data_IF_250268532189
#
_entry.id   IF_250268532189
#
_cell.length_a   1.000
_cell.length_b   1.000
_cell.length_c   1.000
_cell.angle_alpha   90.00
_cell.angle_beta   90.00
_cell.angle_gamma   90.00
#
_symmetry.space_group_name_H-M   'P 1'
#
loop_
_entity.id
_entity.type
_entity.pdbx_description
1 polymer ?
#
# COMPACT_ATOMS: atom_id res chain seq x y z
N UNK A 1 -15.24 36.53 -45.03
CA UNK A 1 -14.79 35.17 -44.72
C UNK A 1 -13.78 34.77 -44.97
N UNK A 2 -12.36 34.55 -43.99
CA UNK A 2 -11.15 34.45 -44.38
C UNK A 2 -11.14 32.86 -43.93
N UNK A 3 -10.94 32.13 -44.75
CA UNK A 3 -10.79 30.18 -44.61
C UNK A 3 -9.64 30.05 -43.96
N UNK A 4 -9.56 29.51 -43.08
CA UNK A 4 -8.32 29.02 -42.13
C UNK A 4 -7.51 27.72 -43.49
N UNK A 5 -6.30 28.49 -43.92
CA UNK A 5 -5.90 27.14 -44.76
C UNK A 5 -5.75 25.69 -44.05
N UNK A 6 -6.38 24.71 -45.00
CA UNK A 6 -5.89 23.64 -44.25
C UNK A 6 -4.47 23.18 -43.53
N UNK A 7 -3.49 23.85 -44.49
CA UNK A 7 -2.06 23.54 -43.92
C UNK A 7 -1.98 24.29 -42.68
N UNK A 8 -2.53 25.21 -42.35
CA UNK A 8 -2.33 26.25 -40.86
C UNK A 8 -3.09 25.04 -39.85
N UNK A 9 -4.16 25.18 -40.01
CA UNK A 9 -5.14 23.49 -38.97
C UNK A 9 -4.09 22.55 -39.00
N UNK A 10 -3.69 21.98 -39.65
CA UNK A 10 -2.47 20.46 -39.42
C UNK A 10 -2.00 20.99 -38.79
N UNK A 11 -1.13 22.11 -39.14
CA UNK A 11 0.47 22.70 -38.24
C UNK A 11 -0.27 23.41 -37.11
N UNK A 12 -1.36 23.78 -36.85
CA UNK A 12 -1.89 24.34 -34.81
C UNK A 12 -1.88 22.88 -34.39
N UNK A 13 -2.67 21.74 -34.84
CA UNK A 13 -2.74 20.58 -34.73
C UNK A 13 -1.53 19.83 -34.53
N UNK A 14 -0.69 19.42 -35.16
CA UNK A 14 0.92 19.08 -35.13
C UNK A 14 1.31 19.99 -33.97
N UNK A 15 1.67 21.22 -33.89
CA UNK A 15 2.34 21.95 -33.09
C UNK A 15 1.71 21.25 -31.18
N UNK A 16 0.12 21.53 -31.14
CA UNK A 16 -0.93 21.49 -30.32
C UNK A 16 -0.12 19.91 -29.40
N UNK A 17 -0.06 19.09 -30.55
CA UNK A 17 0.39 17.37 -30.01
C UNK A 17 1.43 17.25 -30.15
N UNK A 18 2.50 18.00 -30.44
CA UNK A 18 4.08 18.31 -30.16
C UNK A 18 4.05 19.15 -28.89
N UNK A 19 3.12 20.05 -28.30
CA UNK A 19 3.48 20.61 -27.12
C UNK A 19 3.04 19.47 -25.90
N UNK A 20 1.97 18.76 -26.03
CA UNK A 20 1.39 18.12 -25.25
C UNK A 20 1.94 16.75 -25.03
N UNK A 21 3.19 16.23 -25.89
CA UNK A 21 4.17 15.48 -26.05
C UNK A 21 5.70 16.12 -25.13
N UNK A 22 5.85 17.11 -25.88
CA UNK A 22 7.05 17.72 -24.79
C UNK A 22 7.01 17.71 -23.63
N UNK A 23 5.74 18.47 -23.08
CA UNK A 23 5.72 19.13 -21.92
C UNK A 23 5.83 17.83 -20.41
N UNK A 24 6.19 16.20 -20.68
CA UNK A 24 6.47 15.90 -19.92
C UNK A 24 8.43 14.94 -20.02
N UNK A 25 8.77 15.92 -21.03
CA UNK A 25 10.04 15.09 -21.58
C UNK A 25 11.07 16.06 -20.68
N UNK A 26 11.22 16.94 -19.26
CA UNK A 26 11.76 17.71 -19.28
C UNK A 26 11.54 18.00 -17.68
N UNK A 27 10.52 17.34 -16.71
CA UNK A 27 10.38 17.32 -15.04
C UNK A 27 11.77 16.42 -14.72
N UNK A 28 12.38 16.86 -13.43
CA UNK A 28 13.35 16.45 -12.97
C UNK A 28 12.63 15.76 -11.46
N UNK A 29 12.28 14.55 -11.18
CA UNK A 29 12.28 14.08 -9.70
C UNK A 29 13.50 13.57 -9.20
N UNK A 30 13.01 14.09 -8.25
CA UNK A 30 13.63 13.63 -6.74
C UNK A 30 13.28 12.59 -5.61
N UNK A 31 13.29 11.38 -5.49
CA UNK A 31 12.51 10.19 -4.68
C UNK A 31 13.91 10.35 -3.74
N UNK A 32 13.34 10.37 -2.12
CA UNK A 32 14.54 10.16 -0.99
C UNK A 32 13.12 8.77 -0.80
N UNK A 33 14.39 7.70 -0.61
CA UNK A 33 13.80 6.73 0.10
C UNK A 33 14.43 6.90 1.86
N UNK A 34 13.92 6.74 3.17
CA UNK A 34 14.47 6.88 4.15
C UNK A 34 15.18 5.66 5.01
N UNK A 35 15.41 4.38 3.98
CA UNK A 35 16.31 3.24 3.97
C UNK A 35 17.22 2.50 3.08
N UNK A 36 17.85 2.19 3.16
CA UNK A 36 18.98 1.18 2.78
C UNK A 36 17.92 0.36 1.01
N UNK A 37 18.64 -0.21 0.23
CA UNK A 37 18.16 -0.58 -0.69
C UNK A 37 18.36 -2.24 -0.15
N UNK A 38 16.99 -2.91 -1.33
CA UNK A 38 17.38 -4.34 -0.68
C UNK A 38 15.98 -4.47 1.08
N UNK A 39 15.11 -3.70 0.31
CA UNK A 39 13.89 -3.38 1.25
C UNK A 39 12.51 -3.90 0.54
N UNK A 40 12.32 -4.84 0.69
CA UNK A 40 11.38 -5.16 -0.69
C UNK A 40 9.83 -4.89 -0.65
N UNK A 41 9.56 -4.17 0.67
CA UNK A 41 8.51 -3.10 0.56
C UNK A 41 8.45 -1.78 0.16
N UNK A 42 9.51 -1.38 0.23
CA UNK A 42 10.48 0.04 -0.30
C UNK A 42 10.72 0.32 -1.55
N UNK A 43 11.60 -1.14 -1.62
CA UNK A 43 11.98 -1.56 -3.32
C UNK A 43 10.72 -1.50 -4.18
N UNK A 44 9.40 -2.05 -3.88
CA UNK A 44 8.45 -2.38 -4.94
C UNK A 44 7.57 -0.90 -4.72
N UNK A 45 7.48 0.14 -3.90
CA UNK A 45 6.75 0.82 -3.91
C UNK A 45 7.64 1.64 -5.06
N UNK A 46 8.88 1.76 -5.10
CA UNK A 46 10.11 2.73 -5.59
C UNK A 46 10.15 2.60 -7.04
N UNK A 47 10.10 0.57 -7.25
CA UNK A 47 9.91 0.17 -8.76
C UNK A 47 8.68 1.14 -9.56
N UNK A 48 7.46 0.69 -8.88
CA UNK A 48 6.33 1.07 -8.90
C UNK A 48 6.20 2.31 -9.46
N UNK A 49 6.78 3.48 -8.94
CA UNK A 49 6.76 5.28 -8.90
C UNK A 49 7.80 5.29 -9.92
N UNK A 50 8.92 4.66 -10.13
CA UNK A 50 9.23 5.04 -11.02
C UNK A 50 9.04 4.33 -12.77
N UNK A 51 8.22 3.49 -12.66
CA UNK A 51 7.41 2.75 -13.58
C UNK A 51 6.82 3.28 -14.39
N UNK A 52 5.81 4.20 -13.44
CA UNK A 52 5.13 5.27 -13.71
C UNK A 52 5.23 6.48 -14.36
N UNK A 53 6.23 6.86 -13.69
CA UNK A 53 6.56 8.25 -14.34
C UNK A 53 7.35 8.25 -15.56
N UNK A 54 8.24 6.96 -15.78
CA UNK A 54 8.32 6.65 -17.18
C UNK A 54 7.47 5.76 -18.21
N UNK A 55 6.17 5.68 -18.05
CA UNK A 55 5.63 5.31 -18.58
C UNK A 55 4.78 6.86 -19.27
N UNK A 56 4.78 8.29 -18.39
CA UNK A 56 4.26 9.06 -18.93
C UNK A 56 5.33 10.01 -19.74
N UNK A 57 6.56 9.59 -20.06
CA UNK A 57 7.31 10.23 -20.58
C UNK A 57 8.36 10.91 -20.51
N UNK A 58 8.72 10.75 -18.86
CA UNK A 58 9.67 11.43 -18.53
C UNK A 58 11.04 10.08 -18.46
N UNK A 59 12.13 10.71 -18.96
CA UNK A 59 13.49 9.84 -19.07
C UNK A 59 14.09 9.41 -17.63
N UNK A 60 14.48 8.19 -17.78
CA UNK A 60 15.24 7.90 -16.91
C UNK A 60 16.33 8.79 -15.85
N UNK A 61 17.23 9.36 -16.60
CA UNK A 61 18.34 10.36 -16.66
C UNK A 61 16.78 11.02 -15.27
N UNK A 62 16.07 11.91 -15.31
CA UNK A 62 15.33 12.78 -15.34
C UNK A 62 14.74 12.04 -13.47
N UNK A 63 14.65 10.78 -13.30
CA UNK A 63 14.07 10.41 -11.97
C UNK A 63 15.60 9.70 -11.21
N UNK A 64 15.40 10.87 -10.45
CA UNK A 64 16.61 10.47 -9.74
C UNK A 64 15.91 9.76 -8.16
N UNK A 65 16.40 9.00 -7.62
CA UNK A 65 16.60 7.66 -6.37
C UNK A 65 17.66 7.95 -5.57
N UNK A 66 17.56 8.59 -3.95
CA UNK A 66 18.12 8.15 -3.46
C UNK A 66 17.84 7.75 -1.89
N UNK A 67 18.71 6.88 -1.48
CA UNK A 67 18.54 6.06 -0.54
C UNK A 67 19.47 6.50 0.98
N UNK A 68 18.65 7.29 1.59
CA UNK A 68 19.62 8.17 2.73
C UNK A 68 20.19 7.02 3.89
N UNK A 69 19.69 5.92 3.88
CA UNK A 69 19.93 5.18 4.80
C UNK A 69 20.02 5.57 6.20
N UNK A 70 19.19 6.80 6.92
CA UNK A 70 19.01 7.54 8.36
C UNK A 70 19.16 6.71 9.49
N UNK A 71 18.70 5.53 8.99
CA UNK A 71 18.23 4.23 10.79
C UNK A 71 19.58 4.06 11.17
N UNK A 72 20.92 4.17 10.99
CA UNK A 72 21.96 3.44 11.30
C UNK A 72 22.23 4.29 12.07
N UNK A 73 23.02 2.93 13.37
CA UNK A 73 23.90 3.61 14.57
C UNK A 73 24.55 5.13 14.52
N UNK A 74 25.17 5.30 13.75
CA UNK A 74 25.76 6.91 13.09
C UNK A 74 25.58 7.32 12.49
N UNK A 75 23.87 7.80 12.19
CA UNK A 75 23.33 8.63 11.24
C UNK A 75 23.85 10.36 11.70
N UNK A 76 24.04 10.57 13.20
CA UNK A 76 24.16 12.00 13.24
C UNK A 76 25.45 12.41 12.71
N UNK A 77 26.27 11.41 12.38
CA UNK A 77 27.87 12.07 11.90
C UNK A 77 27.25 11.92 10.18
N UNK A 78 26.51 11.05 9.63
CA UNK A 78 26.52 10.55 8.04
C UNK A 78 25.13 11.68 7.80
N UNK A 79 24.66 12.38 8.39
CA UNK A 79 23.59 13.14 8.05
C UNK A 79 24.02 14.01 7.43
N UNK A 80 25.23 15.29 7.88
CA UNK A 80 25.71 16.30 7.31
C UNK A 80 26.41 15.57 5.82
N UNK A 81 26.98 14.75 5.81
CA UNK A 81 27.57 14.22 4.32
C UNK A 81 27.12 14.01 3.35
N UNK A 82 25.65 13.23 3.90
CA UNK A 82 24.46 12.96 2.85
C UNK A 82 24.30 14.28 2.44
N UNK A 83 23.70 15.45 3.41
CA UNK A 83 23.41 16.56 3.01
C UNK A 83 24.26 17.09 1.77
N UNK A 84 25.82 17.48 2.26
CA UNK A 84 26.35 17.83 1.63
C UNK A 84 26.94 17.47 0.01
N UNK A 85 26.60 15.87 0.02
CA UNK A 85 26.55 15.18 -1.20
C UNK A 85 25.36 15.64 -2.11
N UNK A 86 24.21 15.37 -1.65
CA UNK A 86 22.85 16.11 -2.29
C UNK A 86 22.91 17.42 -2.78
N UNK A 87 22.78 17.90 -2.16
CA UNK A 87 23.30 19.27 -2.49
C UNK A 87 24.39 19.85 -3.45
N UNK A 88 25.52 19.25 -3.46
CA UNK A 88 26.82 18.80 -4.21
C UNK A 88 25.96 18.74 -5.87
N UNK A 89 25.69 17.13 -5.78
CA UNK A 89 24.61 16.46 -6.85
C UNK A 89 23.38 17.56 -7.81
N UNK A 90 22.49 18.06 -6.15
CA UNK A 90 21.15 18.69 -7.32
C UNK A 90 21.22 20.30 -7.12
N UNK A 91 21.74 20.55 -6.32
CA UNK A 91 22.36 22.22 -6.10
C UNK A 91 23.00 22.97 -7.11
N UNK A 92 21.43 23.39 -7.79
CA UNK A 92 21.72 24.34 -9.27
C UNK A 92 21.25 23.66 -9.88
N UNK A 93 21.27 22.54 -9.99
CA UNK A 93 20.10 21.39 -10.94
C UNK A 93 18.84 22.07 -10.77
N UNK A 94 18.00 21.43 -12.34
CA UNK A 94 16.58 21.78 -11.94
C UNK A 94 15.83 20.41 -10.85
N UNK A 95 15.06 20.51 -10.12
CA UNK A 95 14.02 19.32 -9.44
C UNK A 95 12.82 19.74 -8.87
N UNK A 96 11.50 19.55 -9.87
CA UNK A 96 10.40 19.65 -10.27
C UNK A 96 9.86 19.16 -9.32
N UNK A 97 9.93 18.24 -8.57
CA UNK A 97 9.16 17.52 -7.37
C UNK A 97 9.97 16.85 -6.61
N UNK A 98 9.44 17.10 -5.25
CA UNK A 98 10.74 16.25 -4.31
C UNK A 98 9.83 15.13 -3.41
N UNK A 99 10.27 14.26 -3.47
CA UNK A 99 9.38 13.09 -2.77
C UNK A 99 10.13 12.50 -1.70
N UNK A 100 8.94 12.02 -0.54
CA UNK A 100 9.82 11.93 0.68
C UNK A 100 8.89 10.44 0.84
N UNK A 101 9.56 9.66 1.47
CA UNK A 101 9.34 7.98 1.57
C UNK A 101 9.82 7.62 2.95
N UNK A 102 8.46 8.29 3.86
CA UNK A 102 8.37 7.53 5.56
C UNK A 102 9.31 8.23 6.16
N UNK A 103 8.72 8.98 7.63
CA UNK A 103 9.08 9.63 8.38
C UNK A 103 10.56 10.32 8.32
N UNK A 104 11.81 9.68 8.32
CA UNK A 104 12.97 9.87 8.37
C UNK A 104 13.49 10.77 7.04
N UNK A 105 13.13 10.10 5.90
CA UNK A 105 13.29 11.16 4.54
C UNK A 105 12.44 12.21 4.59
N UNK A 106 10.87 12.14 5.02
CA UNK A 106 10.60 13.48 5.20
C UNK A 106 11.40 14.41 6.08
N UNK A 107 11.70 13.74 7.63
CA UNK A 107 12.48 15.02 8.46
C UNK A 107 13.53 15.45 7.67
N UNK A 108 14.27 14.48 6.69
CA UNK A 108 15.54 15.07 6.24
C UNK A 108 15.51 16.56 5.51
N UNK A 109 13.85 15.94 4.66
CA UNK A 109 13.86 17.11 3.50
C UNK A 109 13.31 18.07 3.39
N UNK A 110 12.54 18.47 4.80
CA UNK A 110 12.17 19.54 5.76
C UNK A 110 13.10 20.24 6.13
N UNK A 111 14.18 19.41 6.73
CA UNK A 111 15.39 20.24 7.69
C UNK A 111 16.54 20.55 6.59
N UNK A 112 17.10 19.00 6.40
CA UNK A 112 18.52 19.44 5.84
C UNK A 112 18.69 20.16 4.31
N UNK A 113 17.21 19.62 3.91
CA UNK A 113 17.35 20.09 2.03
C UNK A 113 16.15 20.66 2.26
N UNK A 114 16.08 22.31 3.19
CA UNK A 114 15.57 23.14 2.79
C UNK A 114 15.34 23.62 2.08
N UNK A 115 16.96 24.46 1.22
CA UNK A 115 17.05 24.99 0.36
C UNK A 115 17.65 24.27 -0.88
N UNK A 116 17.10 23.24 -0.79
CA UNK A 116 17.29 22.48 -1.73
C UNK A 116 16.07 22.64 -2.93
N UNK A 117 15.82 23.23 -4.23
CA UNK A 117 14.75 23.04 -4.63
C UNK A 117 13.82 23.96 -4.11
N UNK A 118 13.80 24.99 -3.60
CA UNK A 118 12.75 25.56 -2.08
C UNK A 118 11.59 25.72 -2.85
N UNK A 119 11.24 26.31 -4.14
CA UNK A 119 9.88 26.28 -4.72
C UNK A 119 9.14 24.82 -5.47
N UNK A 120 9.67 23.66 -5.49
CA UNK A 120 9.49 22.07 -5.25
C UNK A 120 8.62 21.85 -4.50
N UNK A 121 7.38 20.98 -5.08
CA UNK A 121 6.34 20.71 -4.17
C UNK A 121 6.96 19.56 -3.45
N UNK A 122 6.78 19.40 -2.14
CA UNK A 122 6.88 17.84 -1.58
C UNK A 122 5.76 16.88 -1.31
N UNK A 123 5.75 15.92 -2.03
CA UNK A 123 5.10 15.05 -1.88
C UNK A 123 5.53 13.69 -0.73
N UNK A 124 4.61 13.58 -0.18
CA UNK A 124 5.01 12.47 1.29
C UNK A 124 4.29 12.10 1.93
N UNK A 125 4.08 10.15 2.11
CA UNK A 125 3.15 9.45 2.61
C UNK A 125 3.29 9.69 3.68
N UNK A 126 4.01 10.47 4.69
CA UNK A 126 4.02 10.81 6.33
C UNK A 126 3.51 12.35 6.21
N UNK A 127 3.28 12.17 7.92
CA UNK A 127 2.31 13.01 8.08
C UNK A 127 3.91 14.40 8.67
N UNK A 128 3.94 15.50 8.43
CA UNK A 128 4.92 16.60 9.28
C UNK A 128 4.34 16.91 10.05
N UNK A 129 5.10 17.25 11.05
CA UNK A 129 4.47 18.27 12.65
C UNK A 129 4.23 19.70 12.52
N UNK A 130 3.46 20.10 13.18
CA UNK A 130 2.41 21.79 12.72
C UNK A 130 4.31 22.17 12.69
N UNK A 131 5.07 22.30 13.57
CA UNK A 131 6.35 22.82 13.15
C UNK A 131 7.10 22.87 12.34
N UNK A 132 7.25 21.53 11.67
CA UNK A 132 7.65 21.57 10.03
C UNK A 132 7.07 22.19 9.50
N UNK A 133 5.80 21.80 8.97
CA UNK A 133 4.69 22.50 8.47
C UNK A 133 4.75 24.31 8.26
N UNK A 134 4.97 24.98 9.74
CA UNK A 134 5.19 26.34 9.65
C UNK A 134 6.56 26.92 9.25
N UNK A 135 7.46 26.01 9.26
CA UNK A 135 8.79 26.38 8.80
C UNK A 135 8.78 25.75 7.45
N UNK A 136 8.12 25.09 6.55
CA UNK A 136 8.27 25.26 5.31
C UNK A 136 8.27 26.13 4.57
N UNK A 137 8.90 26.27 3.63
CA UNK A 137 8.25 27.60 2.63
C UNK A 137 7.63 26.58 1.05
N UNK A 138 8.13 25.78 0.69
CA UNK A 138 7.74 24.64 0.02
C UNK A 138 6.21 24.39 -0.04
N UNK A 139 4.97 23.96 -0.74
CA UNK A 139 4.21 23.19 -0.93
C UNK A 139 4.09 21.93 -0.27
N UNK A 140 3.28 21.14 0.56
CA UNK A 140 3.17 19.80 1.08
C UNK A 140 2.41 18.95 0.70
N UNK A 141 1.86 18.00 0.24
CA UNK A 141 1.04 16.87 0.09
C UNK A 141 0.90 15.87 0.71
N UNK A 142 0.29 15.21 0.88
CA UNK A 142 0.26 14.23 1.43
C UNK A 142 -0.49 12.70 1.10
N UNK A 143 0.27 12.09 0.10
CA UNK A 143 -0.51 11.03 0.09
C UNK A 143 0.04 9.50 1.21
N UNK A 144 -1.01 9.15 1.79
CA UNK A 144 -0.84 8.21 2.98
C UNK A 144 -0.65 6.86 2.35
N UNK A 145 0.44 6.25 2.54
CA UNK A 145 0.47 4.97 2.19
C UNK A 145 0.46 4.12 3.39
N UNK A 146 0.22 4.47 4.44
CA UNK A 146 0.08 4.12 6.02
C UNK A 146 -1.20 3.25 5.78
N UNK A 147 -1.03 2.16 5.79
CA UNK A 147 -2.53 1.29 5.78
C UNK A 147 -3.27 1.43 7.11
N UNK A 148 -4.79 1.01 6.69
CA UNK A 148 -5.80 1.50 7.42
C UNK A 148 -5.95 0.23 8.42
N UNK A 149 -5.73 0.40 9.88
CA UNK A 149 -5.59 -0.51 10.92
C UNK A 149 -7.26 -0.53 11.20
N UNK A 150 -7.80 -0.02 10.96
CA UNK A 150 -9.29 0.46 11.68
C UNK A 150 -10.05 -0.43 10.10
N UNK A 151 -10.00 -0.59 9.07
CA UNK A 151 -10.82 -1.52 8.00
C UNK A 151 -9.97 -2.96 8.39
N UNK A 152 -9.17 -3.13 8.87
CA UNK A 152 -8.76 -4.40 9.33
C UNK A 152 -9.64 -4.98 10.62
N UNK A 153 -9.31 -3.94 11.34
CA UNK A 153 -10.44 -4.76 13.03
C UNK A 153 -11.71 -4.65 12.32
N UNK A 154 -12.22 -3.78 11.77
CA UNK A 154 -13.67 -4.18 11.01
C UNK A 154 -13.86 -5.57 10.78
N UNK A 155 -13.40 -5.72 9.64
CA UNK A 155 -13.12 -7.32 8.78
C UNK A 155 -12.62 -8.10 10.27
N UNK A 156 -12.42 -8.11 10.82
CA UNK A 156 -11.58 -9.21 12.46
C UNK A 156 -13.07 -9.33 12.92
N UNK A 157 -13.33 -8.53 13.44
CA UNK A 157 -14.76 -8.11 13.97
C UNK A 157 -16.38 -8.90 13.57
N UNK A 158 -16.01 -9.03 11.84
CA UNK A 158 -17.41 -9.71 11.25
C UNK A 158 -17.02 -10.89 10.96
N UNK A 159 -15.80 -11.22 11.03
CA UNK A 159 -14.84 -12.44 10.81
C UNK A 159 -15.17 -13.60 12.14
N UNK A 160 -14.71 -12.72 13.03
CA UNK A 160 -13.87 -13.78 14.07
C UNK A 160 -14.45 -12.73 15.81
N UNK A 161 -16.22 -13.02 15.51
CA UNK A 161 -16.89 -12.70 16.87
C UNK A 161 -16.62 -12.66 17.51
N UNK A 162 -15.89 -13.51 18.52
CA UNK A 162 -15.58 -14.22 19.84
C UNK A 162 -13.81 -13.21 20.13
N UNK A 163 -13.49 -12.37 19.11
CA UNK A 163 -11.80 -11.82 19.40
C UNK A 163 -12.32 -11.03 20.70
N UNK A 164 -11.38 -11.04 21.18
CA UNK A 164 -11.64 -10.03 22.37
C UNK A 164 -10.32 -9.36 22.15
N UNK A 165 -8.79 -9.41 22.12
CA UNK A 165 -7.73 -9.22 22.25
C UNK A 165 -7.17 -8.85 20.48
N UNK A 166 -6.66 -7.85 20.04
CA UNK A 166 -5.78 -8.04 19.25
C UNK A 166 -4.55 -7.25 19.96
N UNK A 167 -3.35 -8.17 18.76
CA UNK A 167 -1.84 -8.15 19.46
C UNK A 167 -1.15 -7.37 18.19
N UNK A 168 -0.63 -6.17 18.05
CA UNK A 168 0.51 -5.25 17.13
C UNK A 168 2.01 -6.14 17.94
N UNK A 169 2.56 -6.29 16.63
CA UNK A 169 3.66 -5.74 17.02
C UNK A 169 4.45 -4.74 16.50
N UNK A 170 5.12 -4.11 17.18
CA UNK A 170 5.75 -2.94 16.57
C UNK A 170 7.26 -2.75 17.07
N UNK A 171 7.66 -1.34 16.73
CA UNK A 171 8.91 -0.66 16.60
C UNK A 171 8.89 0.65 17.62
N UNK A 172 10.31 1.25 17.42
CA UNK A 172 10.42 2.17 17.99
C UNK A 172 11.73 2.91 17.14
N UNK A 173 11.76 2.60 15.83
CA UNK A 173 11.88 3.73 14.76
C UNK A 173 10.85 5.15 14.30
N UNK A 174 11.07 6.30 13.54
CA UNK A 174 10.37 7.49 13.52
C UNK A 174 9.23 7.11 12.83
N UNK A 175 9.13 6.42 12.15
CA UNK A 175 8.27 6.13 10.79
C UNK A 175 7.35 4.47 11.67
N UNK A 176 7.71 4.17 12.56
CA UNK A 176 6.87 2.85 13.38
C UNK A 176 5.74 3.60 14.78
N UNK A 177 6.85 4.79 15.70
CA UNK A 177 5.65 5.71 15.82
C UNK A 177 4.95 6.35 14.97
N UNK A 178 5.20 6.78 13.84
CA UNK A 178 3.96 7.18 13.35
C UNK A 178 3.41 6.44 12.91
N UNK A 179 2.92 5.76 12.28
CA UNK A 179 2.11 4.50 12.25
C UNK A 179 1.41 3.98 13.23
N UNK A 180 2.31 3.92 14.77
CA UNK A 180 1.36 3.59 16.16
C UNK A 180 0.52 4.83 16.04
N UNK A 181 0.81 5.90 16.20
CA UNK A 181 -0.44 7.51 16.55
C UNK A 181 -1.34 7.38 15.79
N UNK A 182 -1.16 6.52 14.46
CA UNK A 182 -2.30 6.47 13.42
C UNK A 182 -3.05 5.70 13.97
N UNK A 183 -2.44 4.11 14.27
CA UNK A 183 -3.46 2.99 14.72
C UNK A 183 -4.27 2.98 16.15
N UNK A 184 -3.66 4.07 17.06
CA UNK A 184 -4.30 4.35 17.80
C UNK A 184 -5.57 4.87 17.92
N UNK A 185 -5.20 5.88 16.74
CA UNK A 185 -6.90 6.57 16.72
C UNK A 185 -7.62 5.92 15.97
N UNK A 186 -6.95 4.60 14.93
CA UNK A 186 -7.87 4.11 13.79
C UNK A 186 -8.61 2.72 14.74
N UNK A 187 -7.74 2.76 15.83
CA UNK A 187 -8.73 1.49 16.44
C UNK A 187 -9.50 1.92 17.55
N UNK A 188 -9.61 3.61 18.00
CA UNK A 188 -10.27 4.21 18.89
C UNK A 188 -12.07 3.47 18.64
N UNK A 189 -12.62 3.41 17.76
CA UNK A 189 -13.86 3.02 17.84
C UNK A 189 -14.25 1.37 18.86
N UNK A 190 -13.18 0.77 18.61
CA UNK A 190 -12.86 -0.57 19.73
C UNK A 190 -12.48 -0.59 20.48
N UNK A 191 -12.02 0.50 21.34
CA UNK A 191 -11.54 0.00 22.52
C UNK A 191 -12.37 -0.55 23.77
N UNK A 192 -13.75 -0.22 23.55
CA UNK A 192 -15.07 -0.02 24.64
C UNK A 192 -15.04 -1.97 24.18
N UNK A 193 -15.09 -2.73 23.45
CA UNK A 193 -15.09 -3.89 22.93
C UNK A 193 -14.08 -5.05 22.96
N UNK A 194 -12.64 -4.63 22.52
CA UNK A 194 -11.67 -5.38 22.27
C UNK A 194 -10.49 -4.72 22.94
N UNK A 195 -9.55 -5.33 23.59
CA UNK A 195 -7.86 -4.94 24.07
C UNK A 195 -7.27 -5.12 22.84
N UNK A 196 -6.87 -3.86 22.96
CA UNK A 196 -5.93 -4.05 21.74
C UNK A 196 -4.43 -3.35 22.42
N UNK A 197 -3.36 -4.19 22.06
CA UNK A 197 -1.88 -4.17 22.77
C UNK A 197 -0.96 -3.72 21.36
N UNK A 198 -0.18 -2.87 21.84
CA UNK A 198 1.14 -2.41 21.29
C UNK A 198 2.62 -3.26 21.83
N UNK A 199 3.31 -3.89 20.77
CA UNK A 199 4.74 -4.53 21.58
C UNK A 199 5.77 -3.68 21.21
N UNK A 200 5.56 -2.42 21.30
CA UNK A 200 6.81 -1.60 20.71
C UNK A 200 7.93 -1.45 21.91
N UNK A 201 7.18 -1.74 23.10
CA UNK A 201 8.18 -1.74 24.36
C UNK A 201 9.20 -2.56 24.68
N UNK A 202 8.70 -3.50 23.35
CA UNK A 202 10.08 -5.29 23.90
C UNK A 202 10.92 -5.18 23.04
N UNK A 203 11.51 -5.93 23.12
CA UNK A 203 13.24 -6.23 22.08
C UNK A 203 12.21 -7.41 21.16
N UNK A 204 12.07 -7.66 19.89
CA UNK A 204 12.21 -8.51 18.80
C UNK A 204 11.86 -9.49 19.64
N UNK A 205 12.97 -10.00 19.69
CA UNK A 205 13.09 -11.54 20.38
C UNK A 205 11.92 -11.77 21.65
N UNK A 206 11.80 -10.74 22.20
CA UNK A 206 10.36 -11.21 23.41
C UNK A 206 8.86 -11.00 22.68
N UNK A 207 8.52 -9.97 21.51
CA UNK A 207 7.38 -9.78 20.88
C UNK A 207 7.53 -11.71 20.05
N UNK A 208 8.00 -12.19 19.54
CA UNK A 208 7.60 -13.29 19.42
C UNK A 208 7.99 -14.04 20.59
N UNK A 209 8.29 -14.40 21.38
CA UNK A 209 8.15 -15.12 22.69
C UNK A 209 6.77 -14.94 23.04
N UNK A 210 6.23 -13.70 22.84
CA UNK A 210 5.17 -13.20 23.34
C UNK A 210 4.18 -13.79 22.65
N UNK A 211 4.00 -13.52 21.31
CA UNK A 211 3.21 -13.84 20.32
C UNK A 211 3.02 -15.81 20.21
N UNK A 212 3.88 -16.29 20.35
CA UNK A 212 3.87 -18.07 20.32
C UNK A 212 2.95 -18.03 21.76
N UNK A 213 2.22 -17.56 22.77
CA UNK A 213 1.94 -17.89 23.89
C UNK A 213 0.60 -17.38 24.05
N UNK A 214 -0.17 -16.51 22.67
CA UNK A 214 -1.27 -16.16 22.88
C UNK A 214 -2.51 -16.88 23.24
N UNK A 215 -3.70 -16.37 23.44
CA UNK A 215 -5.13 -17.10 24.17
C UNK A 215 -5.72 -17.28 22.52
N UNK A 216 -6.41 -18.16 22.49
CA UNK A 216 -7.45 -18.40 21.63
C UNK A 216 -8.71 -17.67 21.10
N UNK A 217 -8.64 -16.63 21.85
CA UNK A 217 -9.50 -15.54 21.47
C UNK A 217 -8.85 -14.12 21.11
N UNK A 218 -7.62 -14.13 20.46
CA UNK A 218 -6.60 -13.37 20.63
C UNK A 218 -6.60 -13.03 19.00
N UNK A 219 -5.94 -12.23 18.29
CA UNK A 219 -5.35 -12.52 16.60
C UNK A 219 -4.34 -11.43 17.31
N UNK A 220 -4.02 -11.76 15.93
CA UNK A 220 -2.45 -10.69 15.73
C UNK A 220 -2.66 -10.04 14.61
N UNK A 221 -2.37 -8.76 14.52
CA UNK A 221 -2.29 -7.72 13.36
C UNK A 221 -0.55 -7.22 12.95
N UNK A 222 -0.20 -7.49 11.78
CA UNK A 222 1.49 -7.32 11.79
C UNK A 222 0.95 -6.41 10.51
N UNK A 223 1.20 -5.38 11.43
CA UNK A 223 1.83 -3.80 10.46
C UNK A 223 3.10 -3.60 10.37
N UNK A 224 3.44 -2.23 10.87
CA UNK A 224 4.61 -1.88 10.29
C UNK A 224 5.93 -2.32 11.41
N UNK A 225 6.62 -2.24 11.09
CA UNK A 225 8.38 -2.71 12.08
C UNK A 225 9.27 -2.49 11.08
N UNK A 226 10.27 -1.73 11.86
CA UNK A 226 11.87 -1.33 11.19
C UNK A 226 12.79 -1.36 12.25
N UNK A 227 12.65 -0.90 13.11
CA UNK A 227 13.42 -1.18 14.67
C UNK A 227 12.84 -1.42 15.90
N UNK A 228 13.30 -2.41 16.53
CA UNK A 228 12.78 -2.33 18.12
C UNK A 228 13.53 -1.94 19.39
N UNK A 229 13.40 -1.67 20.39
CA UNK A 229 14.13 -1.35 21.41
C UNK A 229 15.27 -1.60 21.89
N UNK A 230 15.62 -2.06 21.12
CA UNK A 230 17.11 -3.19 21.80
C UNK A 230 17.72 -2.53 20.24
N UNK A 231 17.61 -1.82 19.50
CA UNK A 231 18.14 -1.41 18.29
C UNK A 231 18.11 -2.91 17.05
N UNK A 232 17.55 -3.64 17.43
CA UNK A 232 17.58 -4.95 16.23
C UNK A 232 16.73 -4.66 15.29
N UNK A 233 17.21 -4.50 13.93
CA UNK A 233 16.53 -3.84 12.62
C UNK A 233 15.97 -4.94 11.67
N UNK A 234 15.10 -4.77 10.97
CA UNK A 234 14.54 -5.76 9.97
C UNK A 234 13.65 -5.25 8.52
N UNK A 235 13.24 -5.07 7.73
CA UNK A 235 12.54 -4.83 6.84
C UNK A 235 11.21 -5.73 7.69
N UNK A 236 9.85 -4.61 7.36
CA UNK A 236 8.50 -4.83 7.36
C UNK A 236 8.30 -6.15 7.17
N UNK A 237 8.15 -6.63 5.79
CA UNK A 237 7.79 -7.82 5.29
C UNK A 237 8.59 -9.09 5.77
N UNK A 238 9.93 -9.44 6.19
CA UNK A 238 10.34 -9.94 7.22
C UNK A 238 9.90 -10.33 8.84
N UNK A 239 9.88 -8.87 9.06
CA UNK A 239 9.20 -8.82 10.44
C UNK A 239 7.82 -9.93 10.57
N UNK A 240 6.67 -9.54 9.30
CA UNK A 240 5.43 -9.98 9.53
C UNK A 240 5.84 -11.40 9.06
N UNK A 241 7.02 -11.94 8.45
CA UNK A 241 7.04 -13.15 8.10
C UNK A 241 7.43 -14.25 9.69
N UNK A 242 8.47 -13.39 10.42
CA UNK A 242 8.58 -14.05 11.56
C UNK A 242 7.30 -14.17 12.50
N UNK A 243 6.82 -12.94 12.57
CA UNK A 243 5.45 -12.79 13.50
C UNK A 243 4.40 -14.11 12.80
N UNK A 244 4.44 -14.24 11.63
CA UNK A 244 3.29 -15.58 11.77
C UNK A 244 3.86 -16.80 11.43
N UNK A 245 5.75 -17.21 11.93
CA UNK A 245 6.17 -18.26 12.15
C UNK A 245 5.93 -18.66 13.92
N UNK A 246 5.83 -17.73 14.34
CA UNK A 246 5.48 -17.55 15.80
C UNK A 246 4.44 -17.59 16.46
N UNK A 247 3.34 -17.44 15.55
CA UNK A 247 1.89 -16.88 16.49
C UNK A 247 1.66 -18.28 15.89
N UNK A 248 0.76 -18.47 17.33
CA UNK A 248 -0.28 -19.74 17.72
C UNK A 248 -1.69 -19.33 17.54
N UNK A 249 -1.37 -18.31 17.14
CA UNK A 249 -3.01 -17.95 16.94
C UNK A 249 -3.09 -16.95 15.02
N UNK A 250 -4.51 -16.72 14.42
CA UNK A 250 -4.56 -15.97 13.42
C UNK A 250 -4.27 -14.77 12.62
N UNK A 251 -2.72 -14.62 12.18
CA UNK A 251 -2.60 -13.19 11.49
C UNK A 251 -3.63 -12.54 10.78
N UNK A 252 -3.32 -11.67 10.75
CA UNK A 252 -3.79 -10.77 9.84
C UNK A 252 -2.34 -9.89 9.47
N UNK A 253 -2.71 -9.17 7.94
CA UNK A 253 -1.87 -8.15 7.62
C UNK A 253 -2.73 -6.82 7.08
N UNK A 254 -1.64 -5.64 7.31
CA UNK A 254 -2.08 -4.70 7.15
C UNK A 254 -1.53 -4.40 5.95
N UNK A 255 -0.79 -5.25 5.09
CA UNK A 255 -0.08 -5.15 3.29
C UNK A 255 -0.30 -6.43 2.84
N UNK A 256 -0.69 -6.15 1.27
CA UNK A 256 -0.83 -7.37 0.45
C UNK A 256 0.06 -8.29 0.56
N UNK A 257 1.78 -7.63 0.66
CA UNK A 257 2.83 -8.03 0.74
C UNK A 257 3.45 -9.95 1.53
N UNK A 258 2.37 -10.00 2.27
CA UNK A 258 2.61 -11.19 2.84
C UNK A 258 1.17 -12.39 2.89
N UNK A 259 0.04 -12.02 2.19
CA UNK A 259 -1.02 -12.11 1.56
C UNK A 259 -0.85 -13.55 0.92
N UNK A 260 -1.08 -15.15 1.01
CA UNK A 260 -0.27 -15.84 0.21
C UNK A 260 1.06 -16.57 0.65
N UNK A 261 1.35 -15.97 2.04
CA UNK A 261 2.76 -16.53 2.69
C UNK A 261 2.53 -17.30 3.63
N UNK A 262 1.29 -16.79 4.38
CA UNK A 262 0.67 -17.16 5.91
C UNK A 262 0.03 -16.94 6.61
N UNK A 263 0.02 -15.24 6.10
CA UNK A 263 -1.38 -14.35 6.55
C UNK A 263 -2.83 -14.83 6.25
N UNK A 264 -3.96 -14.37 7.38
CA UNK A 264 -5.46 -14.79 6.66
C UNK A 264 -5.85 -13.91 5.67
N UNK A 265 -5.10 -12.71 5.71
CA UNK A 265 -5.90 -11.52 4.81
C UNK A 265 -5.88 -10.33 5.69
N UNK A 266 -6.40 -9.54 5.35
CA UNK A 266 -6.99 -8.09 6.06
C UNK A 266 -7.45 -6.98 4.89
N UNK A 267 -7.75 -5.73 5.43
CA UNK A 267 -8.51 -4.63 4.43
C UNK A 267 -6.56 -4.10 4.13
N UNK A 268 -5.98 -4.66 2.94
CA UNK A 268 -4.17 -4.51 3.05
C UNK A 268 -4.02 -3.33 1.86
N UNK A 269 -3.37 -2.86 2.50
CA UNK A 269 -2.46 -1.66 1.79
C UNK A 269 -2.04 -2.53 0.23
N UNK A 270 -1.99 -2.54 -0.85
CA UNK A 270 -1.36 -2.66 -2.09
C UNK A 270 -0.06 -2.12 -2.44
N UNK A 271 1.12 -2.86 -2.11
CA UNK A 271 2.36 -1.68 -2.26
C UNK A 271 2.58 -0.92 -3.79
N UNK A 272 2.42 -2.20 -4.49
CA UNK A 272 2.84 -1.81 -6.38
C UNK A 272 1.66 -0.99 -6.44
N UNK A 273 0.46 -0.75 -6.14
CA UNK A 273 -0.63 0.67 -6.67
C UNK A 273 0.11 1.56 -6.00
N UNK A 274 0.09 1.70 -4.88
CA UNK A 274 1.07 2.75 -3.97
C UNK A 274 1.65 3.37 -4.89
N UNK A 275 2.75 2.77 -5.26
CA UNK A 275 4.22 3.27 -6.10
C UNK A 275 3.39 3.64 -7.49
N UNK A 276 2.30 3.20 -7.99
CA UNK A 276 1.76 3.63 -8.91
C UNK A 276 1.02 5.13 -8.85
N UNK A 277 -0.09 4.85 -7.60
CA UNK A 277 -0.94 6.24 -7.80
C UNK A 277 0.16 7.36 -7.01
N UNK A 278 0.93 6.67 -6.12
CA UNK A 278 2.22 8.09 -5.79
C UNK A 278 3.01 8.45 -7.08
N UNK A 279 2.87 7.89 -8.08
CA UNK A 279 3.68 8.79 -9.26
C UNK A 279 2.52 9.14 -9.87
N UNK A 280 1.33 8.84 -10.04
CA UNK A 280 0.31 9.46 -10.71
C UNK A 280 -0.02 10.70 -9.95
N UNK A 281 0.38 10.60 -8.35
CA UNK A 281 -0.10 12.40 -7.91
C UNK A 281 1.13 13.16 -8.13
N UNK A 282 2.43 12.47 -8.30
CA UNK A 282 3.47 13.07 -8.57
C UNK A 282 3.43 14.28 -9.81
N UNK A 283 3.01 13.00 -10.86
CA UNK A 283 2.72 14.36 -12.28
C UNK A 283 1.63 15.06 -12.40
N UNK A 284 0.42 14.82 -11.66
CA UNK A 284 -0.45 15.90 -11.42
C UNK A 284 -0.30 16.76 -10.47
N UNK A 285 0.63 17.03 -9.88
CA UNK A 285 0.80 18.30 -9.12
C UNK A 285 2.47 18.99 -9.43
N UNK A 286 2.98 17.94 -10.69
CA UNK A 286 4.11 19.30 -11.68
C UNK A 286 3.19 19.55 -12.82
N UNK A 287 1.95 19.38 -12.89
CA UNK A 287 1.07 19.64 -13.67
C UNK A 287 0.22 20.71 -13.78
N UNK A 288 -0.20 20.78 -12.00
CA UNK A 288 -1.32 21.65 -11.47
C UNK A 288 -0.38 22.69 -11.53
N UNK A 289 -1.31 23.95 -11.11
CA UNK A 289 -1.12 25.41 -10.49
C UNK A 289 -0.83 25.01 -9.20
N UNK A 290 -0.05 25.01 -8.27
CA UNK A 290 0.52 25.13 -7.11
C UNK A 290 -0.19 25.77 -5.85
N UNK A 291 -1.10 25.65 -4.57
CA UNK A 291 -1.41 26.46 -3.43
C UNK A 291 -0.10 27.05 -3.03
N UNK A 292 -0.34 28.43 -2.46
CA UNK A 292 0.92 28.86 -1.79
C UNK A 292 1.62 28.17 -0.70
N UNK A 293 3.19 28.34 -0.31
CA UNK A 293 3.91 27.57 0.82
C UNK A 293 3.06 27.77 1.75
N UNK A 294 3.73 26.71 3.01
CA UNK A 294 3.06 26.57 4.14
C UNK A 294 1.71 25.95 4.76
N UNK A 295 1.34 25.60 3.78
CA UNK A 295 -0.38 24.27 3.61
C UNK A 295 0.47 23.07 3.54
N UNK A 296 -0.53 22.08 4.34
CA UNK A 296 -0.63 20.83 4.03
C UNK A 296 -1.77 20.54 3.43
N UNK A 297 -1.89 19.69 1.44
CA UNK A 297 -2.98 19.37 1.18
C UNK A 297 -2.78 17.93 1.42
N UNK A 298 -3.84 17.40 1.66
CA UNK A 298 -4.03 15.72 1.88
C UNK A 298 -4.29 15.49 0.38
N UNK A 299 -3.84 14.37 -0.42
CA UNK A 299 -4.33 13.71 -1.83
C UNK A 299 -4.83 12.50 -1.88
N UNK A 300 -5.64 12.34 -2.35
CA UNK A 300 -6.69 11.47 -2.40
C UNK A 300 -6.17 9.85 -2.73
N UNK A 301 -6.17 8.98 -1.53
CA UNK A 301 -5.79 7.32 -1.79
C UNK A 301 -6.33 6.54 -1.76
N UNK A 302 -5.90 5.46 -2.93
CA UNK A 302 -7.01 4.40 -2.89
C UNK A 302 -7.71 3.48 -1.93
N UNK A 303 -8.71 3.21 -1.92
CA UNK A 303 -9.20 2.16 -0.94
C UNK A 303 -8.19 1.23 -0.86
N UNK A 304 -8.33 0.68 0.24
CA UNK A 304 -7.45 -0.83 1.21
C UNK A 304 -8.41 -1.57 0.19
N UNK A 305 -8.05 -2.80 -0.09
CA UNK A 305 -8.19 -4.29 -0.48
C UNK A 305 -8.76 -5.27 0.31
N UNK A 306 -9.80 -5.46 0.56
CA UNK A 306 -10.02 -6.90 1.22
C UNK A 306 -8.92 -8.08 0.46
N UNK A 307 -8.25 -8.71 1.18
CA UNK A 307 -7.53 -9.81 0.73
C UNK A 307 -7.20 -10.76 1.56
N UNK A 308 -7.58 -11.85 1.27
CA UNK A 308 -7.86 -13.34 1.83
C UNK A 308 -7.30 -14.51 1.32
N UNK A 309 -6.62 -15.32 2.18
CA UNK A 309 -6.06 -16.19 1.65
C UNK A 309 -6.70 -17.69 2.44
N UNK A 310 -7.46 -18.35 0.77
CA UNK A 310 -8.30 -19.20 1.54
C UNK A 310 -7.71 -20.37 2.06
N UNK A 311 -6.72 -20.68 2.07
CA UNK A 311 -5.91 -21.89 3.01
C UNK A 311 -5.58 -21.47 4.32
N UNK A 312 -5.47 -20.14 4.85
CA UNK A 312 -4.87 -20.01 6.09
C UNK A 312 -6.76 -19.14 7.03
N UNK A 313 -8.18 -19.58 5.83
CA UNK A 313 -9.42 -19.27 6.13
C UNK A 313 -10.09 -20.58 6.91
N UNK A 314 -9.52 -21.73 5.86
CA UNK A 314 -9.58 -22.89 6.68
C UNK A 314 -9.28 -23.62 7.36
N UNK A 315 -7.89 -23.09 7.43
CA UNK A 315 -7.03 -23.57 8.29
C UNK A 315 -7.59 -23.30 10.06
N UNK A 316 -7.90 -21.85 9.95
CA UNK A 316 -8.31 -21.44 11.05
C UNK A 316 -10.06 -21.65 11.12
N UNK A 317 -10.59 -22.60 10.26
CA UNK A 317 -12.13 -22.68 10.30
C UNK A 317 -12.89 -20.91 10.69
N UNK A 318 -12.41 -19.99 9.66
CA UNK A 318 -12.56 -18.79 9.44
C UNK A 318 -13.94 -18.82 8.02
N UNK A 319 -15.18 -18.53 8.16
CA UNK A 319 -15.88 -18.09 7.15
C UNK A 319 -16.04 -16.63 6.40
N UNK A 320 -15.41 -17.07 5.78
CA UNK A 320 -15.38 -15.30 4.62
C UNK A 320 -16.78 -14.87 4.23
N UNK A 321 -18.02 -15.87 4.19
CA UNK A 321 -19.67 -15.51 3.94
C UNK A 321 -19.72 -13.27 4.48
N UNK A 322 -19.89 -13.33 5.37
CA UNK A 322 -19.66 -11.72 6.06
C UNK A 322 -19.09 -10.60 5.08
N UNK A 323 -17.74 -11.11 4.64
CA UNK A 323 -17.34 -9.99 3.78
C UNK A 323 -17.37 -10.01 2.43
N UNK A 324 -18.32 -8.88 2.02
CA UNK A 324 -19.06 -8.64 0.69
C UNK A 324 -17.75 -7.69 -0.41
N UNK A 325 -17.64 -8.43 -1.65
CA UNK A 325 -16.64 -8.18 -2.08
C UNK A 325 -14.90 -8.67 -2.25
N UNK A 326 -14.66 -8.80 -0.84
CA UNK A 326 -13.75 -9.83 -0.63
C UNK A 326 -13.54 -10.47 -1.76
N UNK A 327 -11.47 -10.28 -1.97
CA UNK A 327 -10.98 -10.88 -3.09
C UNK A 327 -10.56 -12.09 -2.14
N UNK A 328 -10.24 -13.68 -2.39
CA UNK A 328 -9.97 -14.60 -1.69
C UNK A 328 -9.06 -15.22 -2.84
N UNK A 329 -8.09 -15.39 -2.38
CA UNK A 329 -6.60 -15.85 -2.99
C UNK A 329 -6.84 -17.26 -2.66
N UNK A 330 -5.82 -18.14 -3.75
CA UNK A 330 -6.19 -19.91 -3.82
C UNK A 330 -6.98 -20.83 -3.22
N UNK A 331 -8.36 -20.18 -3.73
CA UNK A 331 -9.98 -20.93 -3.30
C UNK A 331 -9.51 -21.83 -4.34
N UNK A 332 -10.00 -23.12 -4.49
CA UNK A 332 -10.13 -24.10 -5.31
C UNK A 332 -11.11 -23.44 -5.94
N UNK A 333 -11.99 -23.70 -7.60
CA UNK A 333 -12.90 -24.10 -8.08
C UNK A 333 -14.18 -24.48 -7.67
N UNK A 334 -15.10 -24.25 -7.29
CA UNK A 334 -16.68 -24.95 -7.08
C UNK A 334 -16.25 -26.06 -7.95
N UNK A 335 -17.28 -27.27 -7.58
CA UNK A 335 -17.67 -28.20 -8.48
C UNK A 335 -18.48 -28.11 -9.71
N UNK A 336 -19.39 -26.20 -9.66
CA UNK A 336 -20.27 -25.98 -10.32
C UNK A 336 -18.94 -25.50 -11.48
N UNK A 337 -18.12 -24.64 -10.94
CA UNK A 337 -17.30 -24.09 -11.43
C UNK A 337 -16.26 -24.53 -12.21
N UNK A 338 -15.67 -26.12 -11.80
CA UNK A 338 -14.92 -27.05 -12.46
C UNK A 338 -15.78 -28.17 -13.08
N UNK A 339 -17.22 -28.10 -13.08
CA UNK A 339 -18.46 -29.34 -13.56
C UNK A 339 -18.78 -28.98 -14.28
N UNK A 340 -19.02 -27.31 -14.67
CA UNK A 340 -20.39 -27.27 -15.34
C UNK A 340 -21.10 -27.76 -16.49
N UNK A 341 -20.06 -28.04 -17.27
CA UNK A 341 -20.49 -28.89 -18.46
C UNK A 341 -20.66 -30.44 -18.49
N UNK A 342 -20.34 -31.32 -17.44
CA UNK A 342 -20.57 -32.43 -16.87
C UNK A 342 -22.06 -32.09 -16.14
N UNK A 343 -22.61 -31.38 -15.31
CA UNK A 343 -23.78 -31.45 -14.58
C UNK A 343 -24.62 -30.80 -15.61
N UNK A 344 -24.37 -29.94 -16.57
CA UNK A 344 -25.57 -29.74 -17.79
C UNK A 344 -25.97 -30.85 -18.31
N UNK A 345 -24.70 -31.90 -19.02
CA UNK A 345 -24.74 -32.88 -19.75
C UNK A 345 -25.37 -34.32 -19.11
N UNK A 346 -25.34 -33.92 -17.87
CA UNK A 346 -26.04 -34.95 -17.07
C UNK A 346 -27.31 -34.71 -17.13
N UNK A 347 -27.55 -33.10 -16.27
CA UNK A 347 -29.05 -32.77 -16.68
C UNK A 347 -29.91 -32.88 -17.86
N UNK A 348 -28.69 -32.72 -18.93
CA UNK A 348 -29.89 -32.96 -19.89
C UNK A 348 -30.09 -34.68 -20.52
N UNK A 349 -29.48 -35.20 -20.28
CA UNK A 349 -29.44 -36.88 -20.24
C UNK A 349 -30.76 -37.26 -19.59
N UNK A 350 -30.62 -36.66 -18.48
CA UNK A 350 -32.33 -37.01 -17.07
C UNK A 350 -33.30 -36.13 -18.02
N UNK A 351 -33.32 -34.99 -18.66
CA UNK A 351 -34.61 -34.40 -19.19
C UNK A 351 -34.92 -35.45 -20.14
N UNK A 352 -33.62 -36.32 -21.14
CA UNK A 352 -34.28 -36.57 -22.10
C UNK A 352 -34.88 -38.13 -21.90
N UNK A 353 -34.17 -38.65 -20.73
CA UNK A 353 -35.05 -39.71 -20.34
C UNK A 353 -36.51 -39.50 -20.03
N UNK A 354 -36.42 -38.54 -19.11
CA UNK A 354 -37.84 -37.82 -18.41
C UNK A 354 -38.73 -37.66 -19.43
N UNK A 355 -38.68 -36.73 -20.81
CA UNK A 355 -38.97 -36.68 -21.86
C UNK A 355 -39.50 -37.98 -22.56
N UNK A 356 -38.56 -38.89 -22.73
CA UNK A 356 -38.93 -40.34 -23.39
C UNK A 356 -40.46 -41.01 -22.46
N UNK A 357 -39.93 -41.16 -21.45
CA UNK A 357 -40.89 -41.69 -20.43
C UNK A 357 -42.53 -40.94 -20.50
N UNK A 358 -42.06 -39.70 -20.66
CA UNK A 358 -43.10 -39.13 -20.76
C UNK A 358 -43.93 -39.22 -22.10
N UNK A 359 -43.31 -39.38 -23.23
CA UNK A 359 -43.84 -39.93 -24.71
C UNK A 359 -44.73 -41.34 -24.31
N UNK A 360 -43.84 -42.22 -23.93
CA UNK A 360 -44.47 -43.69 -23.56
C UNK A 360 -45.99 -43.50 -22.70
N UNK A 361 -45.88 -43.09 -21.69
CA UNK A 361 -47.15 -42.61 -20.85
C UNK A 361 -48.13 -42.24 -21.53
N UNK A 362 -47.34 -40.86 -22.45
CA UNK A 362 -48.78 -40.22 -23.16
C UNK A 362 -49.34 -41.27 -24.31
N UNK A 363 -48.54 -41.97 -24.97
CA UNK A 363 -49.19 -43.09 -26.11
C UNK A 363 -49.60 -44.53 -25.63
N UNK A 364 -49.42 -44.45 -24.32
CA UNK A 364 -50.25 -45.73 -23.51
C UNK A 364 -51.68 -45.16 -22.97
N UNK A 365 -51.62 -43.94 -22.83
CA UNK A 365 -53.44 -43.19 -22.14
C UNK A 365 -54.03 -43.28 -23.62
N UNK A 366 -53.62 -43.14 -24.70
CA UNK A 366 -54.07 -42.66 -25.83
C UNK A 366 -54.29 -44.40 -26.65
N UNK A 367 -54.06 -44.84 -26.52
CA UNK A 367 -54.13 -46.80 -26.63
C UNK A 367 -54.43 -47.83 -26.15
N UNK A 368 -54.76 -47.78 -24.89
CA UNK A 368 -55.52 -48.40 -24.09
C UNK A 368 -56.68 -47.43 -23.39
#
# INVERSE_FOLDING_TARGET
MGGISFKRFWAGLLLAVWALAAHGAGAHVLLLNSYSPGRPGIDRVTDAFVQRLRESGIPLEHIHVEFLHLEQPNAEIVTPARRALLVAQYGGGRVDMLVALQQPALNFALRELADLAPEAPLLTDSQPSTVQLASSKRPVFLYSIVPDLGATVNEITQLMPRTRRIVIPGGVSDADRAFQRQAEVDVAPWLRKLQVEFLQNMSWAEQMRYIGNLTPDTVVVAGMFNRDRDGYSQPTIDAARDTMRAANVPVFSLFDSVVGEGAVGGAVRNLQQSGRELGERALALMEGGQPAGGTLTKVPVGPVQSLYDWRQLERWNIDPSPLKGATILFKPPSLWQAYRGAVLGAGGVIALLAGLLAVMLLRRRRFG
#
